data_IF_100989203782
#
_entry.id   IF_100989203782
#
_cell.length_a   1.000
_cell.length_b   1.000
_cell.length_c   1.000
_cell.angle_alpha   90.00
_cell.angle_beta   90.00
_cell.angle_gamma   90.00
#
_symmetry.space_group_name_H-M   'P 1'
#
loop_
_entity.id
_entity.type
_entity.pdbx_description
1 polymer ?
#
# COMPACT_ATOMS: atom_id res chain seq x y z
N UNK A 1 18.11 -6.27 -7.53
CA UNK A 1 18.08 -5.18 -6.79
C UNK A 1 17.60 -4.19 -8.10
N UNK A 2 17.05 -4.44 -9.16
CA UNK A 2 16.79 -3.81 -10.13
C UNK A 2 15.06 -2.93 -9.47
N UNK A 3 14.16 -3.90 -8.90
CA UNK A 3 12.71 -3.10 -8.24
C UNK A 3 12.67 -1.93 -7.77
N UNK A 4 13.73 -2.25 -6.72
CA UNK A 4 13.93 -1.27 -5.72
C UNK A 4 14.29 0.18 -6.10
N UNK A 5 14.76 -0.04 -7.21
CA UNK A 5 15.16 1.47 -7.79
C UNK A 5 14.31 2.22 -8.69
N UNK A 6 12.98 1.54 -9.27
CA UNK A 6 11.84 1.67 -9.72
C UNK A 6 10.75 2.94 -8.37
N UNK A 7 11.17 4.51 -8.97
CA UNK A 7 9.78 5.10 -8.60
C UNK A 7 8.37 5.05 -8.22
N UNK A 8 8.15 4.81 -9.39
CA UNK A 8 6.48 3.86 -9.53
C UNK A 8 6.18 2.92 -8.38
N UNK A 9 7.21 2.30 -7.92
CA UNK A 9 6.46 1.16 -6.73
C UNK A 9 6.67 1.99 -5.26
N UNK A 10 7.64 3.58 -4.97
CA UNK A 10 7.31 4.15 -4.17
C UNK A 10 5.94 4.95 -4.14
N UNK A 11 5.59 5.32 -5.35
CA UNK A 11 4.57 6.44 -5.32
C UNK A 11 2.83 5.16 -5.37
N UNK A 12 2.86 4.01 -5.36
CA UNK A 12 1.87 2.93 -5.57
C UNK A 12 1.57 2.53 -4.22
N UNK A 13 2.45 2.91 -3.16
CA UNK A 13 2.42 2.18 -1.67
C UNK A 13 0.98 2.86 -1.06
N UNK A 14 0.54 1.57 -0.52
CA UNK A 14 -0.88 2.40 0.41
C UNK A 14 -0.83 3.98 0.60
N UNK A 15 -1.87 4.28 0.14
CA UNK A 15 -2.16 5.57 0.19
C UNK A 15 -3.21 6.30 2.14
N UNK A 16 -3.40 6.77 2.93
CA UNK A 16 -3.79 7.72 3.62
C UNK A 16 -5.39 7.29 3.45
N UNK A 17 -5.76 8.21 2.13
CA UNK A 17 -6.92 7.85 2.08
C UNK A 17 -8.12 6.67 2.53
N UNK A 18 -7.22 5.83 2.40
CA UNK A 18 -8.12 4.41 1.93
C UNK A 18 -7.26 3.01 3.34
N UNK A 19 -6.11 3.72 3.66
CA UNK A 19 -5.40 3.07 4.91
C UNK A 19 -5.59 3.84 6.09
N UNK A 20 -6.07 3.48 7.56
CA UNK A 20 -6.35 3.57 8.89
C UNK A 20 -5.13 4.01 9.30
N UNK A 21 -4.45 4.66 10.14
CA UNK A 21 -2.99 4.97 10.41
C UNK A 21 -2.87 3.68 11.17
N UNK A 22 -3.50 3.33 12.14
CA UNK A 22 -3.79 1.87 13.44
C UNK A 22 -3.42 0.62 12.84
N UNK A 23 -3.53 0.65 11.02
CA UNK A 23 -3.60 -1.02 10.42
C UNK A 23 -2.10 -1.33 9.78
N UNK A 24 -1.81 -2.42 10.51
CA UNK A 24 -0.50 -2.81 10.27
C UNK A 24 -0.44 -3.37 8.69
N UNK A 25 0.76 -3.36 7.95
CA UNK A 25 1.10 -3.59 6.35
C UNK A 25 2.41 -4.09 6.43
N UNK A 26 3.33 -4.67 7.46
CA UNK A 26 3.79 -5.50 7.79
C UNK A 26 4.36 -5.54 9.33
N UNK A 27 4.25 -6.93 9.53
CA UNK A 27 3.96 -7.60 10.82
C UNK A 27 5.59 -8.42 11.47
N UNK A 28 6.54 -8.04 12.05
CA UNK A 28 7.65 -8.74 12.59
C UNK A 28 7.29 -9.18 14.11
N UNK A 29 8.80 -10.01 14.77
CA UNK A 29 8.31 -10.12 16.23
C UNK A 29 9.22 -8.81 16.85
N UNK A 30 10.31 -7.74 16.06
CA UNK A 30 10.61 -6.87 16.62
C UNK A 30 9.69 -5.56 16.83
N UNK A 31 8.67 -5.46 15.42
CA UNK A 31 7.93 -4.13 15.17
C UNK A 31 6.99 -4.53 14.10
N UNK A 32 5.87 -3.61 14.38
CA UNK A 32 4.64 -3.56 13.88
C UNK A 32 4.86 -2.11 12.56
N UNK A 33 4.83 -2.14 11.26
CA UNK A 33 4.89 -0.94 10.92
C UNK A 33 3.31 -0.57 9.82
N UNK A 34 2.66 0.29 10.53
CA UNK A 34 1.82 1.00 9.42
C UNK A 34 2.60 1.99 8.29
N UNK A 35 1.13 2.85 7.74
CA UNK A 35 1.49 3.28 6.89
C UNK A 35 1.85 4.76 7.51
N UNK A 36 2.07 5.08 8.85
CA UNK A 36 3.02 6.12 9.38
C UNK A 36 4.05 5.90 9.66
N UNK A 37 5.11 4.93 9.39
CA UNK A 37 5.90 3.77 9.84
C UNK A 37 7.12 3.43 8.09
N UNK A 38 6.96 4.48 7.12
CA UNK A 38 7.27 3.84 6.14
C UNK A 38 8.85 4.62 5.87
N UNK A 39 8.96 5.17 6.35
CA UNK A 39 10.23 6.19 6.67
C UNK A 39 11.41 4.65 7.56
N UNK A 40 11.27 4.48 8.99
CA UNK A 40 11.15 3.61 9.42
C UNK A 40 11.60 1.92 9.07
N UNK A 41 10.27 1.60 8.15
CA UNK A 41 10.71 0.27 7.22
C UNK A 41 11.42 0.28 6.04
N UNK A 42 11.63 1.12 5.77
CA UNK A 42 12.81 1.30 4.59
C UNK A 42 13.97 1.94 4.83
N UNK A 43 14.37 2.32 6.11
CA UNK A 43 15.86 2.40 6.91
C UNK A 43 16.11 1.16 7.08
N UNK A 44 14.92 0.51 8.04
CA UNK A 44 15.28 -0.85 8.77
C UNK A 44 15.44 -2.36 7.75
N UNK A 45 14.66 -1.76 6.10
CA UNK A 45 15.18 -2.37 5.15
C UNK A 45 16.16 -2.51 4.63
N UNK A 46 17.40 -1.23 4.83
CA UNK A 46 18.32 -1.01 4.66
C UNK A 46 17.96 -0.54 2.79
N UNK A 47 17.58 0.61 2.54
CA UNK A 47 17.17 1.02 0.97
C UNK A 47 16.63 2.62 1.40
N UNK A 48 16.88 3.11 2.22
CA UNK A 48 17.00 4.49 2.14
C UNK A 48 16.47 5.84 1.54
N UNK A 49 16.80 5.29 0.40
CA UNK A 49 16.49 6.10 -1.41
C UNK A 49 15.43 5.73 -1.21
N UNK A 50 14.18 4.88 -1.27
CA UNK A 50 13.00 4.33 -1.33
C UNK A 50 11.83 5.22 -0.29
N UNK A 51 12.86 6.09 0.74
CA UNK A 51 12.05 7.29 1.08
C UNK A 51 11.91 8.12 0.67
N UNK A 52 13.40 8.57 -0.51
CA UNK A 52 13.37 9.72 -0.69
C UNK A 52 12.12 9.37 -2.10
N UNK A 53 11.85 8.75 -2.52
CA UNK A 53 11.17 8.30 -3.55
C UNK A 53 9.88 8.66 -3.39
N UNK A 54 9.63 8.11 -2.28
CA UNK A 54 7.97 8.15 -1.86
C UNK A 54 7.84 9.62 -1.57
N UNK A 55 8.49 10.35 -0.69
CA UNK A 55 8.52 12.55 -0.85
C UNK A 55 8.06 12.90 -1.54
N UNK A 56 8.80 12.53 -3.15
CA UNK A 56 9.01 13.20 -4.64
C UNK A 56 7.64 12.56 -5.07
N UNK A 57 7.01 12.02 -4.60
CA UNK A 57 5.77 10.98 -5.27
C UNK A 57 4.52 11.31 -4.69
N UNK A 58 4.20 11.64 -3.25
CA UNK A 58 3.42 11.65 -2.34
C UNK A 58 2.38 12.45 -2.52
N UNK A 59 2.92 13.78 -3.04
CA UNK A 59 1.60 14.52 -3.57
C UNK A 59 0.95 14.16 -4.77
N UNK A 60 1.38 13.07 -5.83
CA UNK A 60 0.72 13.00 -6.91
C UNK A 60 -0.19 11.50 -6.55
N UNK A 61 -0.85 11.70 -5.11
CA UNK A 61 -1.87 10.58 -4.62
C UNK A 61 -2.36 11.47 -3.41
N UNK A 62 -2.38 12.86 -3.05
CA UNK A 62 -3.33 12.80 -2.31
C UNK A 62 -4.48 13.86 -3.00
N UNK A 63 -4.15 14.04 -3.77
CA UNK A 63 -5.78 14.96 -4.13
C UNK A 63 -6.28 13.99 -4.81
N UNK A 64 -7.75 13.40 -4.11
CA UNK A 64 -8.25 12.27 -4.58
C UNK A 64 -10.07 12.73 -5.01
N UNK A 65 -9.87 13.75 -5.37
CA UNK A 65 -11.05 14.95 -5.87
C UNK A 65 -11.84 13.98 -6.91
N UNK A 66 -12.99 14.04 -7.23
CA UNK A 66 -13.71 13.38 -8.73
C UNK A 66 -13.38 14.19 -9.97
N UNK A 67 -13.00 13.14 -10.93
CA UNK A 67 -12.62 13.68 -12.17
C UNK A 67 -13.25 14.73 -12.90
N UNK A 68 -14.82 15.26 -12.58
CA UNK A 68 -15.42 15.84 -13.26
C UNK A 68 -16.35 15.47 -14.24
N UNK A 69 -16.24 13.96 -14.87
CA UNK A 69 -16.47 13.75 -16.08
C UNK A 69 -17.43 12.45 -15.51
N UNK A 70 -18.19 11.60 -16.58
CA UNK A 70 -18.79 10.54 -16.66
C UNK A 70 -17.70 9.41 -16.41
N UNK A 71 -18.04 8.59 -15.12
CA UNK A 71 -17.31 7.34 -15.07
C UNK A 71 -17.48 6.11 -14.73
N UNK A 72 -17.37 5.25 -15.46
CA UNK A 72 -17.55 3.57 -15.25
C UNK A 72 -16.73 2.85 -14.83
N UNK A 73 -16.38 2.57 -13.25
CA UNK A 73 -15.68 2.00 -12.75
C UNK A 73 -15.98 0.67 -12.68
N UNK A 74 -14.95 -0.22 -13.20
CA UNK A 74 -14.88 -1.63 -13.76
C UNK A 74 -13.50 -2.15 -12.34
N UNK A 75 -13.92 -3.12 -11.77
CA UNK A 75 -13.16 -3.68 -11.14
C UNK A 75 -13.37 -5.06 -10.75
N UNK A 76 -12.27 -6.43 -10.70
CA UNK A 76 -12.25 -7.36 -9.97
C UNK A 76 -12.19 -7.59 -8.72
N UNK A 77 -13.46 -8.52 -7.83
CA UNK A 77 -13.31 -8.41 -6.47
C UNK A 77 -13.59 -10.30 -6.29
N UNK A 78 -13.33 -10.65 -4.81
CA UNK A 78 -13.61 -12.16 -4.71
C UNK A 78 -11.82 -12.66 -5.02
N UNK A 79 -11.17 -12.27 -5.57
CA UNK A 79 -9.85 -12.89 -5.95
C UNK A 79 -9.09 -12.82 -4.36
N UNK A 80 -8.36 -13.68 -3.78
CA UNK A 80 -7.30 -13.54 -2.74
C UNK A 80 -6.33 -12.61 -2.94
N UNK A 81 -6.36 -11.34 -2.24
CA UNK A 81 -5.26 -10.18 -2.43
C UNK A 81 -4.56 -10.29 -1.13
N UNK A 82 -3.06 -10.06 -1.61
CA UNK A 82 -2.10 -9.49 0.29
C UNK A 82 -2.58 -8.46 0.25
N UNK A 83 -2.98 -8.10 1.95
CA UNK A 83 -2.96 -7.21 2.92
C UNK A 83 -1.96 -7.23 3.90
N UNK A 84 -1.24 -7.93 4.36
CA UNK A 84 -0.34 -7.59 5.43
C UNK A 84 0.56 -8.84 5.06
N UNK A 85 1.96 -8.39 5.30
CA UNK A 85 3.09 -9.16 5.30
C UNK A 85 3.28 -9.61 6.77
N UNK A 86 3.68 -11.28 7.07
CA UNK A 86 3.94 -11.49 8.79
C UNK A 86 5.36 -12.13 8.65
N UNK A 87 6.14 -11.42 8.94
CA UNK A 87 7.87 -12.93 9.05
C UNK A 87 7.49 -13.37 10.56
N UNK A 88 8.21 -14.77 10.91
CA UNK A 88 8.13 -15.18 11.65
C UNK A 88 8.86 -14.84 12.58
N UNK A 89 8.78 -14.87 13.50
CA UNK A 89 9.67 -14.74 15.26
C UNK A 89 11.06 -15.60 14.36
N UNK A 90 11.97 -14.54 14.86
CA UNK A 90 13.62 -15.22 14.43
C UNK A 90 13.64 -14.78 13.18
N UNK A 91 13.03 -14.28 12.42
CA UNK A 91 13.30 -14.11 10.91
C UNK A 91 13.10 -12.51 10.93
N UNK A 92 13.66 -11.76 9.60
CA UNK A 92 13.84 -10.42 9.64
C UNK A 92 13.41 -10.20 8.04
N UNK A 93 13.79 -8.41 7.80
CA UNK A 93 12.72 -8.29 6.38
C UNK A 93 13.65 -8.50 5.26
N UNK A 94 14.26 -9.34 5.76
CA UNK A 94 14.99 -9.89 4.21
C UNK A 94 14.39 -12.14 3.70
N UNK A 95 14.01 -12.08 4.93
CA UNK A 95 13.43 -13.54 4.91
C UNK A 95 11.95 -13.38 3.91
N UNK A 96 11.52 -14.57 3.45
CA UNK A 96 9.78 -14.80 2.65
C UNK A 96 9.08 -14.48 4.46
N UNK A 97 8.14 -13.44 4.17
CA UNK A 97 6.80 -13.23 4.99
C UNK A 97 5.98 -14.27 4.64
N UNK A 98 4.42 -15.13 5.33
CA UNK A 98 3.83 -15.06 5.59
C UNK A 98 2.78 -14.06 4.82
N UNK A 99 2.09 -14.26 3.30
CA UNK A 99 1.15 -13.38 2.99
C UNK A 99 0.05 -13.78 3.41
N UNK A 100 -0.21 -12.32 4.52
CA UNK A 100 -2.03 -12.71 5.05
C UNK A 100 -2.85 -12.22 3.68
N UNK A 101 -3.86 -12.73 3.16
CA UNK A 101 -4.86 -12.18 2.28
C UNK A 101 -6.18 -11.35 2.62
N UNK A 102 -6.47 -10.55 1.88
CA UNK A 102 -7.83 -10.67 1.70
C UNK A 102 -8.68 -10.18 0.79
N UNK A 103 -9.82 -9.89 0.64
CA UNK A 103 -10.53 -9.42 -0.67
C UNK A 103 -9.87 -8.46 -1.79
N UNK A 104 -9.79 -8.62 -2.87
CA UNK A 104 -9.07 -8.21 -4.37
C UNK A 104 -9.22 -8.48 -5.74
N UNK A 105 -8.73 -8.57 -6.55
CA UNK A 105 -8.50 -8.70 -8.00
C UNK A 105 -7.28 -9.54 -8.09
N UNK A 106 -6.64 -9.75 -7.13
CA UNK A 106 -5.26 -10.68 -6.79
C UNK A 106 -3.79 -10.18 -7.03
N UNK A 107 -4.27 -8.62 -6.97
CA UNK A 107 -2.96 -7.40 -6.76
C UNK A 107 -3.58 -6.20 -6.02
N UNK A 108 -4.55 -5.68 -6.48
CA UNK A 108 -5.12 -4.61 -6.22
C UNK A 108 -6.42 -5.11 -4.84
N UNK A 109 -6.02 -3.97 -3.79
CA UNK A 109 -6.94 -4.43 -2.68
C UNK A 109 -8.26 -3.98 -3.27
N UNK A 110 -9.06 -4.40 -2.41
CA UNK A 110 -11.01 -4.28 -2.85
C UNK A 110 -11.44 -2.82 -2.19
N UNK A 111 -10.78 -2.58 -1.30
CA UNK A 111 -10.93 -0.76 -0.91
C UNK A 111 -10.51 0.13 -1.85
N UNK A 112 -9.05 -0.24 -2.41
CA UNK A 112 -8.75 0.58 -3.80
C UNK A 112 -9.06 0.56 -5.13
N UNK A 113 -9.91 -0.63 -5.71
CA UNK A 113 -10.36 -0.83 -6.39
C UNK A 113 -11.43 -0.04 -5.99
N UNK A 114 -12.22 0.08 -5.18
CA UNK A 114 -13.75 0.67 -4.78
C UNK A 114 -13.50 1.82 -4.87
N UNK A 115 -12.52 2.66 -4.51
CA UNK A 115 -12.15 3.73 -4.21
C UNK A 115 -13.34 5.12 -5.12
N UNK A 116 -12.91 4.50 -6.41
CA UNK A 116 -14.34 5.34 -7.24
C UNK A 116 -15.54 5.30 -7.20
N UNK A 117 -16.11 4.56 -6.00
CA UNK A 117 -17.32 4.50 -5.29
C UNK A 117 -17.32 5.93 -4.68
N UNK A 118 -16.76 6.13 -4.02
CA UNK A 118 -16.38 7.52 -3.21
C UNK A 118 -16.89 8.48 -3.79
N UNK A 119 -16.82 8.66 -5.51
CA UNK A 119 -17.27 9.84 -6.22
C UNK A 119 -18.58 9.55 -6.73
N UNK A 120 -19.13 8.87 -6.63
CA UNK A 120 -20.79 8.80 -6.54
C UNK A 120 -21.43 9.67 -5.73
N UNK A 121 -21.54 10.47 -7.01
CA UNK A 121 -22.27 11.76 -6.24
C UNK A 121 -22.75 11.82 -4.87
N UNK A 122 -22.49 12.81 -4.07
CA UNK A 122 -23.03 13.09 -2.95
C UNK A 122 -24.08 13.89 -3.30
N UNK A 123 -25.24 13.86 -3.84
CA UNK A 123 -25.88 14.56 -4.33
C UNK A 123 -26.63 15.62 -2.77
#
# INVERSE_FOLDING_TARGET
>A
AEQVTCPSLAWLLPARALWKPSEVLVQTDKYNYTINDFQKLFIDMELPNAWEMRKDTERFSSDFSAPGVELHCLYGYNISTVERLVYKPGTWLDGYPALQAGDGDGTVNLRSLRACELWRMRT
#
